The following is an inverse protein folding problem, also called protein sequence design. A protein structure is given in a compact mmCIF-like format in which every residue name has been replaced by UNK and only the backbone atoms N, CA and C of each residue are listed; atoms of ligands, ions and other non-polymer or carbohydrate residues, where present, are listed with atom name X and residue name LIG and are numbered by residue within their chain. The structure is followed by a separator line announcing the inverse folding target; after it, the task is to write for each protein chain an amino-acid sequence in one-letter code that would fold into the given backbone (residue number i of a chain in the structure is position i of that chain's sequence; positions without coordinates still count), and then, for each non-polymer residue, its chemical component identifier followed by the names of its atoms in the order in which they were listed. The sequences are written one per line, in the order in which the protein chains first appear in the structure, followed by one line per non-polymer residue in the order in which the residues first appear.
data_IF_079879297880
#
_entry.id   IF_079879297880
#
_cell.length_a   1.000
_cell.length_b   1.000
_cell.length_c   1.000
_cell.angle_alpha   90.00
_cell.angle_beta   90.00
_cell.angle_gamma   90.00
#
_symmetry.space_group_name_H-M   'P 1'
#
loop_
_entity.id
_entity.type
_entity.pdbx_description
1 polymer ?
#
# COMPACT_ATOMS: atom_id res chain seq x y z
N UNK A 1 -50.93 -8.03 -19.76
CA UNK A 1 -50.95 -5.97 -19.59
C UNK A 1 -50.24 -6.01 -18.71
N UNK A 2 -48.53 -5.39 -18.53
CA UNK A 2 -48.68 -4.29 -19.51
C UNK A 2 -47.03 -4.43 -19.89
N UNK A 3 -46.43 -4.43 -21.08
CA UNK A 3 -45.56 -3.69 -22.01
C UNK A 3 -44.67 -2.85 -21.16
N UNK A 4 -43.94 -1.90 -21.18
CA UNK A 4 -42.32 -2.34 -22.70
C UNK A 4 -41.37 -0.68 -21.95
N UNK A 5 -40.30 -1.54 -22.78
CA UNK A 5 -38.80 -0.66 -22.79
C UNK A 5 -38.01 -0.17 -21.81
N UNK A 6 -36.47 -0.65 -22.00
CA UNK A 6 -35.92 0.07 -22.78
C UNK A 6 -35.87 1.44 -23.28
N UNK A 7 -34.34 1.68 -22.92
CA UNK A 7 -33.95 2.96 -23.03
C UNK A 7 -33.62 4.47 -21.63
N UNK A 8 -33.04 4.33 -21.18
CA UNK A 8 -31.66 5.62 -20.92
C UNK A 8 -32.15 7.17 -20.33
N UNK A 9 -31.96 7.34 -19.41
CA UNK A 9 -30.79 8.71 -19.30
C UNK A 9 -30.74 8.46 -17.84
N UNK A 10 -29.09 8.96 -17.31
CA UNK A 10 -28.20 10.14 -17.00
C UNK A 10 -29.22 11.01 -15.69
N UNK A 11 -27.90 11.06 -14.60
CA UNK A 11 -27.47 11.73 -13.36
C UNK A 11 -28.29 11.50 -11.92
N UNK A 12 -27.91 11.16 -11.34
CA UNK A 12 -28.11 12.14 -9.95
C UNK A 12 -28.97 11.20 -9.12
N UNK A 13 -28.81 10.76 -7.60
CA UNK A 13 -27.88 11.24 -6.66
C UNK A 13 -27.33 9.98 -5.53
N UNK A 14 -26.03 10.12 -5.46
CA UNK A 14 -25.02 9.96 -4.26
C UNK A 14 -25.75 9.91 -2.77
N UNK A 15 -26.00 9.38 -2.06
CA UNK A 15 -24.47 9.39 -0.97
C UNK A 15 -24.26 7.62 -0.90
N UNK A 16 -22.66 7.71 -1.30
CA UNK A 16 -22.20 6.76 -0.56
C UNK A 16 -21.84 6.96 0.68
N UNK A 17 -22.57 6.00 1.68
CA UNK A 17 -21.73 5.97 3.29
C UNK A 17 -20.63 5.50 2.83
N UNK A 18 -19.71 6.17 3.57
CA UNK A 18 -17.98 5.20 3.61
C UNK A 18 -17.98 4.64 4.60
N UNK A 19 -18.16 3.22 4.14
CA UNK A 19 -17.73 2.27 5.05
C UNK A 19 -15.84 2.02 4.22
N UNK A 20 -15.22 2.32 5.11
CA UNK A 20 -13.92 1.63 5.69
C UNK A 20 -14.05 0.49 5.94
N UNK A 21 -13.51 -0.06 5.06
CA UNK A 21 -13.44 -1.46 5.56
C UNK A 21 -12.37 -1.73 6.69
N UNK A 22 -12.59 -1.82 7.95
CA UNK A 22 -12.09 -2.58 8.77
C UNK A 22 -11.43 -3.16 8.75
N UNK A 23 -9.83 -2.22 8.87
CA UNK A 23 -8.67 -3.21 8.68
C UNK A 23 -9.19 -4.65 9.84
N UNK A 24 -9.13 -5.86 8.65
CA UNK A 24 -8.52 -6.97 9.82
C UNK A 24 -7.33 -6.30 10.64
N UNK A 25 -7.13 -6.10 11.34
CA UNK A 25 -5.92 -5.64 12.24
C UNK A 25 -4.86 -7.11 11.95
N UNK A 26 -4.03 -6.57 11.58
CA UNK A 26 -2.74 -7.40 11.01
C UNK A 26 -1.83 -7.28 12.46
N UNK A 27 -3.19 -8.07 13.61
CA UNK A 27 -2.10 -8.21 14.77
C UNK A 27 -1.24 -9.45 14.82
N UNK A 28 -0.10 -9.11 14.37
CA UNK A 28 0.63 -9.46 14.75
C UNK A 28 0.93 -9.07 16.09
N UNK A 29 0.12 -10.19 16.74
CA UNK A 29 0.53 -10.52 18.20
C UNK A 29 1.92 -10.18 17.97
N UNK A 30 2.93 -9.12 18.15
CA UNK A 30 4.52 -8.97 18.78
C UNK A 30 4.24 -9.48 20.31
N UNK A 31 4.17 -10.52 20.14
CA UNK A 31 4.29 -11.82 21.95
C UNK A 31 4.99 -12.58 21.61
N UNK A 32 6.55 -11.42 21.55
CA UNK A 32 7.60 -11.29 21.60
C UNK A 32 8.58 -10.58 20.76
N UNK A 33 9.48 -9.70 21.67
CA UNK A 33 10.26 -9.40 23.36
C UNK A 33 9.62 -7.90 23.73
N UNK A 34 9.32 -7.71 24.64
CA UNK A 34 9.81 -6.72 25.94
C UNK A 34 8.71 -7.34 27.08
N UNK A 35 9.27 -7.77 28.11
CA UNK A 35 9.22 -7.83 29.29
C UNK A 35 8.56 -5.97 29.95
N UNK A 36 7.60 -5.62 29.78
CA UNK A 36 7.81 -4.29 30.32
C UNK A 36 7.13 -4.46 31.39
N UNK A 37 7.54 -3.48 32.31
CA UNK A 37 7.22 -3.78 33.51
C UNK A 37 5.52 -2.80 34.02
N UNK A 38 4.37 -3.39 34.95
CA UNK A 38 3.11 -3.04 35.62
C UNK A 38 3.48 -1.83 34.92
N UNK A 39 4.27 -0.75 35.14
CA UNK A 39 3.81 0.71 35.15
C UNK A 39 3.50 1.21 33.34
N UNK A 40 4.35 0.79 32.35
CA UNK A 40 3.78 0.52 30.94
C UNK A 40 2.76 -0.02 30.60
N UNK A 41 2.03 -0.73 31.56
CA UNK A 41 0.92 -1.44 30.89
C UNK A 41 -0.46 -0.68 31.08
N UNK A 42 -0.25 -0.15 32.54
CA UNK A 42 -1.36 1.00 33.01
C UNK A 42 -1.25 2.11 32.03
N UNK A 43 -0.26 2.87 31.93
CA UNK A 43 -0.42 3.72 30.62
C UNK A 43 -0.72 3.71 29.76
N UNK A 44 -0.61 2.74 28.97
CA UNK A 44 -1.14 1.99 27.46
C UNK A 44 -2.38 1.97 27.66
N UNK A 45 -3.34 1.39 28.61
CA UNK A 45 -4.90 1.33 28.99
C UNK A 45 -5.41 2.63 28.90
N UNK A 46 -4.94 3.75 29.64
CA UNK A 46 -5.06 4.77 29.61
C UNK A 46 -4.99 5.75 28.69
N UNK A 47 -4.13 5.82 27.80
CA UNK A 47 -4.07 6.59 26.69
C UNK A 47 -5.02 5.79 24.99
N UNK A 48 -5.35 4.36 25.11
CA UNK A 48 -6.20 3.88 24.90
C UNK A 48 -7.33 4.32 24.78
N UNK A 49 -7.91 4.39 26.54
CA UNK A 49 -8.82 4.47 26.75
C UNK A 49 -9.53 6.36 26.18
N UNK A 50 -8.55 7.06 26.43
CA UNK A 50 -8.64 8.50 26.13
C UNK A 50 -8.73 8.55 24.52
N UNK A 51 -7.87 8.13 23.34
CA UNK A 51 -7.98 7.74 22.43
C UNK A 51 -9.63 7.44 21.66
N UNK A 52 -10.45 6.50 22.35
CA UNK A 52 -11.69 6.13 22.13
C UNK A 52 -12.66 7.20 21.38
N UNK A 53 -12.76 8.49 22.21
CA UNK A 53 -13.57 9.71 21.87
C UNK A 53 -12.56 10.87 20.86
N UNK A 54 -12.53 10.94 19.39
CA UNK A 54 -11.94 11.89 18.95
C UNK A 54 -12.43 12.92 19.12
N UNK A 55 -11.15 14.02 18.92
CA UNK A 55 -11.55 15.15 18.56
C UNK A 55 -12.40 15.97 17.68
N UNK A 56 -13.17 17.21 18.28
CA UNK A 56 -14.17 17.85 17.68
C UNK A 56 -13.59 18.97 16.74
N UNK A 57 -14.07 19.24 15.58
CA UNK A 57 -13.62 20.10 15.02
C UNK A 57 -13.45 21.32 15.63
N UNK A 58 -12.68 22.44 15.26
CA UNK A 58 -12.07 23.94 16.29
C UNK A 58 -11.03 23.77 17.00
N UNK A 59 -10.99 21.97 17.57
CA UNK A 59 -9.85 21.68 18.72
C UNK A 59 -8.64 22.32 18.06
N UNK A 60 -8.06 22.89 19.31
CA UNK A 60 -6.64 23.48 18.76
C UNK A 60 -5.58 22.20 19.87
N UNK A 61 -4.37 21.64 18.99
CA UNK A 61 -3.81 20.37 19.77
C UNK A 61 -2.47 21.25 19.83
N UNK A 62 -1.81 21.37 20.40
CA UNK A 62 0.05 22.64 20.28
C UNK A 62 0.75 20.77 20.24
N UNK A 63 1.78 20.74 19.15
CA UNK A 63 2.95 19.73 18.81
C UNK A 63 3.86 20.27 20.55
N UNK A 64 4.81 19.42 19.74
CA UNK A 64 6.06 18.83 20.73
C UNK A 64 6.98 20.64 20.61
N UNK A 65 6.69 21.13 19.21
CA UNK A 65 7.57 22.26 18.76
C UNK A 65 6.65 23.23 18.97
N UNK A 66 5.33 23.30 20.21
CA UNK A 66 4.94 24.38 20.68
C UNK A 66 3.94 25.33 19.14
N UNK A 67 4.11 24.49 18.21
CA UNK A 67 3.29 24.59 17.49
C UNK A 67 1.71 24.24 17.31
N UNK A 68 0.29 24.99 17.06
CA UNK A 68 -0.62 25.34 17.12
C UNK A 68 -1.26 24.74 15.92
N UNK A 69 -1.91 23.27 15.87
CA UNK A 69 -2.65 22.59 15.00
C UNK A 69 -4.41 22.59 15.40
N UNK A 70 -5.02 23.61 14.24
CA UNK A 70 -6.68 23.47 14.59
C UNK A 70 -7.01 22.22 13.61
N UNK A 71 -7.51 21.33 14.37
CA UNK A 71 -9.05 20.15 13.97
C UNK A 71 -9.95 20.74 12.94
N UNK A 72 -9.65 20.36 11.55
CA UNK A 72 -10.66 20.59 10.63
C UNK A 72 -11.75 19.75 10.49
N UNK A 73 -11.76 18.42 10.38
CA UNK A 73 -12.16 17.41 9.99
C UNK A 73 -11.72 16.38 10.47
N UNK A 74 -12.51 15.17 11.10
CA UNK A 74 -11.96 14.17 11.28
C UNK A 74 -12.65 12.88 9.61
N UNK A 75 -11.31 12.47 9.01
CA UNK A 75 -11.24 12.06 7.99
C UNK A 75 -11.46 10.43 8.32
N UNK A 76 -10.97 9.87 9.37
CA UNK A 76 -11.09 8.06 9.92
C UNK A 76 -11.84 8.13 11.46
N UNK A 77 -12.89 7.48 11.81
CA UNK A 77 -13.55 7.19 12.90
C UNK A 77 -12.67 5.35 13.31
N UNK A 78 -11.51 5.44 14.22
CA UNK A 78 -10.69 4.05 14.74
C UNK A 78 -11.59 3.27 15.23
N UNK A 79 -12.91 4.07 15.97
CA UNK A 79 -13.58 3.16 16.29
C UNK A 79 -12.84 2.20 18.24
N UNK A 80 -13.03 1.19 18.15
CA UNK A 80 -12.33 0.51 19.02
C UNK A 80 -10.98 0.73 19.68
N UNK A 81 -10.18 0.31 18.37
CA UNK A 81 -8.95 1.14 17.97
C UNK A 81 -8.35 2.22 18.66
N UNK A 82 -9.26 3.50 18.69
CA UNK A 82 -8.82 4.67 18.97
C UNK A 82 -7.79 5.28 17.82
N UNK A 83 -7.68 4.47 16.75
CA UNK A 83 -6.72 4.99 15.39
C UNK A 83 -7.31 5.85 14.68
N UNK A 84 -7.63 7.21 14.77
CA UNK A 84 -8.28 8.09 14.16
C UNK A 84 -7.32 9.09 13.43
N UNK A 85 -7.69 9.77 12.35
CA UNK A 85 -7.26 10.57 11.07
C UNK A 85 -8.19 12.14 10.93
N UNK A 86 -7.30 13.01 11.31
CA UNK A 86 -8.11 14.52 11.03
C UNK A 86 -6.97 15.18 10.03
N UNK A 87 -8.26 15.77 9.20
CA UNK A 87 -7.23 17.61 8.75
C UNK A 87 -6.91 17.74 9.35
N UNK A 88 -6.37 18.90 9.58
CA UNK A 88 -5.42 19.86 10.41
C UNK A 88 -5.06 21.15 9.82
N UNK A 89 -5.58 22.37 10.36
CA UNK A 89 -4.65 23.32 9.71
C UNK A 89 -3.77 23.91 10.94
N UNK A 90 -2.75 24.71 10.40
CA UNK A 90 -1.53 25.60 10.97
C UNK A 90 -1.09 26.30 9.91
N UNK A 91 -0.68 27.64 10.62
CA UNK A 91 0.10 28.80 9.73
C UNK A 91 -0.74 28.78 8.51
N UNK A 92 -2.15 28.85 8.00
CA UNK A 92 -2.76 28.48 6.82
C UNK A 92 -2.38 27.76 5.85
N UNK A 93 -1.56 26.64 6.19
CA UNK A 93 -1.34 25.45 5.76
C UNK A 93 -2.00 24.16 5.88
N UNK A 94 -2.69 22.81 5.38
CA UNK A 94 -2.95 22.19 5.73
C UNK A 94 -2.34 20.89 5.76
N UNK A 95 -2.71 19.90 7.08
CA UNK A 95 -1.75 18.88 7.62
C UNK A 95 -2.88 17.71 7.69
N UNK A 96 -2.28 16.45 7.84
CA UNK A 96 -2.96 15.21 8.24
C UNK A 96 -2.71 15.04 9.86
N UNK A 97 -3.11 15.00 10.10
CA UNK A 97 -3.26 14.56 11.98
C UNK A 97 -3.14 12.83 12.48
N UNK A 98 -2.95 11.89 12.59
CA UNK A 98 -2.82 10.69 12.53
C UNK A 98 -2.48 10.09 14.27
N UNK A 99 -3.01 9.64 14.48
CA UNK A 99 -2.09 8.35 15.95
C UNK A 99 -1.74 7.31 15.52
N UNK A 100 -0.61 7.16 16.18
CA UNK A 100 -0.06 5.55 15.83
C UNK A 100 -0.65 4.39 17.04
N UNK A 101 -0.22 3.42 16.83
CA UNK A 101 -0.33 1.65 17.70
C UNK A 101 0.11 2.55 18.54
N UNK A 102 -0.51 2.21 19.93
CA UNK A 102 0.25 2.74 21.31
C UNK A 102 1.55 1.71 21.67
N UNK A 103 2.48 2.55 21.49
CA UNK A 103 3.91 2.27 21.88
C UNK A 103 4.84 2.16 20.78
N UNK A 104 4.58 2.30 20.03
CA UNK A 104 5.08 2.26 18.59
C UNK A 104 5.68 4.04 18.10
N UNK A 105 5.32 4.36 18.75
CA UNK A 105 5.55 6.26 18.33
C UNK A 105 7.35 6.61 18.50
N UNK A 106 8.14 5.57 19.06
CA UNK A 106 9.72 6.40 18.92
C UNK A 106 9.92 5.21 18.07
N UNK A 107 9.72 4.31 17.92
CA UNK A 107 10.04 3.65 16.69
C UNK A 107 10.13 4.39 15.41
N UNK A 108 8.89 4.48 15.29
CA UNK A 108 8.19 5.08 13.69
C UNK A 108 8.98 6.74 13.98
N UNK A 109 9.26 7.05 14.90
CA UNK A 109 9.94 8.69 14.73
C UNK A 109 11.31 8.33 14.32
N UNK A 110 12.08 7.30 15.27
CA UNK A 110 13.24 6.98 14.75
C UNK A 110 13.72 6.55 13.11
N UNK A 111 12.23 5.79 12.51
CA UNK A 111 12.44 5.13 11.34
C UNK A 111 12.17 6.81 10.25
N UNK A 112 10.60 7.02 10.39
CA UNK A 112 11.06 8.28 9.27
C UNK A 112 11.89 9.08 9.81
N UNK A 113 12.80 9.60 10.57
CA UNK A 113 13.86 10.76 10.69
C UNK A 113 15.20 10.53 9.66
N UNK A 114 14.91 9.14 9.26
CA UNK A 114 15.72 8.17 8.65
C UNK A 114 15.32 8.66 6.94
N UNK A 115 14.14 9.33 6.53
CA UNK A 115 13.68 9.30 5.76
C UNK A 115 13.08 10.81 4.92
N UNK A 116 13.55 11.54 6.35
CA UNK A 116 12.52 12.92 6.74
C UNK A 116 13.60 14.01 5.59
N UNK A 117 14.53 13.38 4.55
CA UNK A 117 15.07 14.16 3.57
C UNK A 117 14.88 13.76 2.12
N UNK A 118 14.26 12.54 1.65
CA UNK A 118 13.64 11.49 0.69
C UNK A 118 12.30 12.07 0.37
N UNK A 119 12.46 13.03 -1.14
CA UNK A 119 11.40 14.01 -1.32
C UNK A 119 10.36 13.74 -1.74
N UNK A 120 10.51 11.82 -2.30
CA UNK A 120 9.39 10.97 -2.38
C UNK A 120 8.92 10.00 -1.90
N UNK A 121 8.75 10.45 -0.44
CA UNK A 121 8.40 9.86 0.97
C UNK A 121 7.97 10.60 1.71
N UNK A 122 6.54 10.53 2.28
CA UNK A 122 6.24 11.56 3.29
C UNK A 122 6.08 10.72 4.63
N UNK A 123 6.94 12.02 5.17
CA UNK A 123 7.36 11.42 6.83
C UNK A 123 6.43 12.66 7.55
N UNK A 124 6.73 12.62 8.80
CA UNK A 124 5.83 13.30 9.96
C UNK A 124 6.33 14.59 10.04
N UNK A 125 6.38 16.14 9.80
CA UNK A 125 6.64 16.93 9.90
C UNK A 125 6.66 17.78 11.56
N UNK A 126 6.16 17.02 12.43
CA UNK A 126 5.82 17.24 13.59
C UNK A 126 5.13 16.69 14.60
N UNK A 127 4.84 16.11 15.97
CA UNK A 127 4.18 15.04 16.82
C UNK A 127 4.08 15.66 18.16
N UNK A 128 3.29 14.55 19.08
CA UNK A 128 2.96 14.79 20.01
C UNK A 128 3.29 13.94 21.18
N UNK A 129 4.34 13.88 21.76
CA UNK A 129 4.74 12.72 22.32
C UNK A 129 3.51 11.74 23.14
N UNK A 130 3.02 12.53 24.09
CA UNK A 130 2.42 12.48 24.91
C UNK A 130 0.88 11.70 24.89
N UNK A 131 0.50 12.18 23.49
CA UNK A 131 -0.93 11.83 22.79
C UNK A 131 -0.54 10.75 21.55
N UNK A 132 0.96 9.91 21.47
CA UNK A 132 1.68 9.84 20.14
C UNK A 132 0.92 10.03 18.85
N UNK A 133 1.01 11.01 18.39
CA UNK A 133 0.21 11.68 17.21
C UNK A 133 1.62 12.19 16.67
N UNK A 134 1.42 12.43 15.02
CA UNK A 134 2.00 12.67 14.05
C UNK A 134 1.20 13.73 13.13
N UNK A 135 2.06 14.34 12.43
CA UNK A 135 1.49 16.06 11.20
C UNK A 135 2.09 15.38 10.38
N UNK A 136 1.36 15.40 9.22
CA UNK A 136 2.06 15.14 8.01
C UNK A 136 1.98 16.12 7.19
N UNK A 137 2.08 16.23 5.98
CA UNK A 137 2.16 17.52 5.19
C UNK A 137 1.00 17.22 4.34
N UNK A 138 -0.16 17.87 3.90
CA UNK A 138 -1.91 16.89 3.18
C UNK A 138 -1.10 17.16 1.89
N UNK A 139 -1.46 16.34 1.49
CA UNK A 139 -1.49 16.18 -0.36
C UNK A 139 -2.68 15.77 -0.78
N UNK A 140 -3.23 16.47 -1.95
CA UNK A 140 -4.55 16.55 -2.77
C UNK A 140 -5.21 15.12 -3.26
N UNK A 141 -4.75 14.27 -3.23
CA UNK A 141 -4.93 13.09 -3.36
C UNK A 141 -3.91 11.85 -3.54
N UNK A 142 -4.66 10.67 -3.85
CA UNK A 142 -4.24 9.02 -4.33
C UNK A 142 -3.89 8.57 -5.32
N UNK A 143 -3.15 7.76 -5.40
CA UNK A 143 -2.73 7.46 -7.18
C UNK A 143 -3.94 6.57 -7.42
N UNK A 144 -5.08 6.03 -6.22
CA UNK A 144 -5.93 4.58 -6.52
C UNK A 144 -6.86 5.77 -7.59
N UNK A 145 -7.57 6.76 -7.07
CA UNK A 145 -8.52 7.42 -7.62
C UNK A 145 -8.00 8.44 -8.49
N UNK A 146 -6.68 9.13 -8.58
CA UNK A 146 -6.17 10.11 -9.23
C UNK A 146 -5.59 9.85 -10.49
N UNK A 147 -5.25 8.60 -11.14
CA UNK A 147 -5.05 7.45 -11.56
C UNK A 147 -6.26 7.34 -12.97
N UNK A 148 -7.57 7.37 -12.60
CA UNK A 148 -8.67 7.45 -13.29
C UNK A 148 -8.97 8.75 -14.14
N UNK A 149 -8.09 9.88 -14.02
CA UNK A 149 -8.53 10.86 -14.87
C UNK A 149 -7.91 11.10 -16.06
N UNK A 150 -8.48 11.94 -17.22
CA UNK A 150 -7.24 11.67 -18.43
C UNK A 150 -6.03 12.40 -17.74
N UNK A 151 -5.54 11.12 -17.97
CA UNK A 151 -3.46 11.78 -18.07
C UNK A 151 -3.39 11.36 -19.23
N UNK A 152 -2.07 12.21 -19.67
CA UNK A 152 -1.22 11.57 -20.83
C UNK A 152 -0.18 10.54 -20.24
N UNK A 153 -0.07 9.34 -20.95
CA UNK A 153 1.07 8.39 -20.81
C UNK A 153 2.17 8.75 -20.13
N UNK A 154 2.84 10.04 -20.31
CA UNK A 154 3.86 10.46 -20.19
C UNK A 154 3.98 11.04 -18.28
N UNK A 155 2.51 11.39 -18.08
CA UNK A 155 2.70 12.07 -16.99
C UNK A 155 2.24 10.84 -16.24
N UNK A 156 1.84 9.56 -16.28
CA UNK A 156 1.40 8.65 -15.45
C UNK A 156 2.88 8.01 -15.21
N UNK A 157 3.71 7.98 -16.31
CA UNK A 157 4.92 7.40 -16.37
C UNK A 157 5.98 8.27 -15.30
N UNK A 158 5.89 9.85 -15.52
CA UNK A 158 6.64 10.40 -14.28
C UNK A 158 6.09 10.63 -13.23
N UNK A 159 4.39 10.14 -12.90
CA UNK A 159 4.17 9.81 -11.50
C UNK A 159 4.54 8.57 -10.71
N UNK A 160 4.86 7.21 -11.78
CA UNK A 160 5.60 6.32 -11.40
C UNK A 160 6.74 6.21 -11.12
N UNK A 161 7.90 7.21 -12.03
CA UNK A 161 8.97 7.44 -11.95
C UNK A 161 9.24 7.82 -10.37
N UNK A 162 8.45 9.06 -9.87
CA UNK A 162 8.73 9.70 -8.70
C UNK A 162 8.31 8.51 -7.67
N UNK A 163 7.23 7.75 -7.75
CA UNK A 163 6.97 6.41 -6.73
C UNK A 163 8.27 5.61 -6.52
N UNK A 164 8.22 5.74 -7.58
CA UNK A 164 9.72 4.30 -7.88
C UNK A 164 10.69 4.62 -7.15
N UNK A 165 11.38 5.99 -7.59
CA UNK A 165 12.40 6.62 -6.66
C UNK A 165 12.84 6.46 -5.08
N UNK A 166 11.55 7.27 -4.45
CA UNK A 166 10.85 7.07 -3.38
C UNK A 166 11.38 5.93 -2.76
N UNK A 167 11.05 4.58 -3.64
CA UNK A 167 11.12 3.03 -2.82
C UNK A 167 12.44 3.08 -3.41
N UNK A 168 13.00 3.41 -4.30
CA UNK A 168 14.91 3.08 -4.19
C UNK A 168 15.12 3.79 -2.82
N UNK A 169 14.97 4.90 -2.66
CA UNK A 169 15.47 5.35 -1.50
C UNK A 169 14.99 4.90 0.02
N UNK A 170 14.26 4.09 0.05
CA UNK A 170 14.07 3.14 1.23
C UNK A 170 14.87 2.17 1.29
N UNK A 171 14.50 1.44 -0.02
CA UNK A 171 15.47 0.04 -0.21
C UNK A 171 16.82 -0.02 -0.49
N UNK A 172 17.46 1.68 -0.28
CA UNK A 172 18.89 1.46 -0.11
C UNK A 172 19.61 1.91 1.13
N UNK A 173 18.32 1.72 2.20
CA UNK A 173 18.19 2.17 3.79
C UNK A 173 17.77 0.50 4.36
N UNK A 174 17.85 -0.35 3.79
CA UNK A 174 17.25 -1.21 4.10
C UNK A 174 15.71 -1.64 4.77
N UNK A 175 14.80 -0.26 4.11
CA UNK A 175 13.46 -0.57 4.65
C UNK A 175 12.90 -1.31 3.61
N UNK A 176 11.69 -2.06 4.19
CA UNK A 176 10.84 -2.74 3.60
C UNK A 176 9.51 -1.69 3.86
N UNK A 177 8.54 -1.42 2.90
CA UNK A 177 7.21 -1.01 3.31
C UNK A 177 6.22 -1.87 3.12
N UNK A 178 6.30 -2.80 2.87
CA UNK A 178 5.53 -4.15 3.47
C UNK A 178 3.94 -3.44 2.69
N UNK A 179 3.34 -2.32 2.75
CA UNK A 179 2.04 -2.31 2.00
C UNK A 179 2.18 -1.31 0.96
N UNK A 180 2.69 -1.13 -0.16
CA UNK A 180 2.72 -0.87 -1.62
C UNK A 180 1.52 -1.03 -2.21
N UNK A 181 0.76 0.02 -2.52
CA UNK A 181 -0.80 0.05 -3.21
C UNK A 181 -1.05 1.41 -3.75
N UNK A 182 -2.08 1.67 -4.82
CA UNK A 182 -1.92 2.91 -5.41
C UNK A 182 -2.51 3.58 -4.00
N UNK A 183 -3.46 3.40 -2.89
CA UNK A 183 -3.70 4.38 -1.80
C UNK A 183 -2.56 4.95 -1.10
N UNK A 184 -1.57 4.16 -1.00
CA UNK A 184 -0.51 5.06 -0.11
C UNK A 184 1.06 5.56 -0.85
N UNK A 185 0.56 6.23 -2.44
CA UNK A 185 1.22 6.58 -3.16
C UNK A 185 0.30 8.06 -3.28
N UNK A 186 0.59 9.01 -2.36
CA UNK A 186 -0.08 10.36 -2.64
C UNK A 186 0.56 11.49 -3.52
N UNK A 187 0.09 12.42 -3.52
CA UNK A 187 -0.03 13.42 -5.08
C UNK A 187 -0.44 14.75 -4.71
N UNK A 188 0.13 15.50 -4.69
CA UNK A 188 -0.01 16.97 -4.76
C UNK A 188 -0.11 17.59 -5.76
N UNK A 189 -0.72 18.21 -6.29
CA UNK A 189 -1.08 18.52 -7.83
C UNK A 189 -1.85 20.27 -8.21
N UNK A 190 -1.93 20.72 -9.37
CA UNK A 190 -2.90 21.72 -9.26
C UNK A 190 -3.86 21.73 -10.77
N UNK A 191 -4.75 21.92 -10.15
CA UNK A 191 -6.24 21.64 -11.48
C UNK A 191 -5.73 22.66 -12.77
N UNK A 192 -5.82 22.89 -14.00
CA UNK A 192 -5.93 23.91 -14.64
C UNK A 192 -6.99 24.81 -14.66
N UNK A 193 -6.87 26.23 -14.10
CA UNK A 193 -8.19 27.37 -14.01
C UNK A 193 -8.82 27.06 -15.29
N UNK A 194 -9.10 26.79 -16.54
CA UNK A 194 -9.80 26.36 -17.45
C UNK A 194 -9.97 25.20 -17.84
N UNK A 195 -11.26 24.11 -18.00
CA UNK A 195 -11.27 23.12 -18.30
C UNK A 195 -10.64 22.55 -19.79
N UNK A 196 -10.51 23.36 -20.32
CA UNK A 196 -9.68 23.48 -21.83
C UNK A 196 -7.74 23.40 -21.99
N UNK A 197 -7.73 23.55 -20.91
CA UNK A 197 -5.82 23.39 -20.51
C UNK A 197 -5.31 21.55 -20.00
N UNK A 198 -4.92 21.10 -21.06
CA UNK A 198 -4.48 19.97 -20.95
C UNK A 198 -3.51 19.00 -19.36
N UNK A 199 -3.11 20.05 -18.72
CA UNK A 199 -1.85 19.79 -17.90
C UNK A 199 -2.54 19.95 -16.75
N UNK A 200 -2.61 18.56 -15.68
CA UNK A 200 -2.76 18.99 -14.56
C UNK A 200 -1.26 18.79 -13.79
N UNK A 201 -0.78 20.21 -13.47
CA UNK A 201 0.81 19.89 -13.23
C UNK A 201 0.41 19.12 -12.00
N UNK A 202 1.89 18.02 -11.49
CA UNK A 202 1.75 17.54 -10.86
C UNK A 202 2.99 18.19 -9.93
N UNK A 203 3.25 18.26 -8.63
CA UNK A 203 4.10 19.17 -7.97
C UNK A 203 4.38 18.02 -7.27
N UNK A 204 4.31 17.17 -6.26
CA UNK A 204 4.74 16.27 -5.41
C UNK A 204 4.09 14.41 -5.85
N UNK A 205 5.06 13.80 -5.35
CA UNK A 205 4.52 11.83 -5.46
C UNK A 205 5.59 11.90 -4.39
N UNK A 206 4.35 11.18 -3.56
CA UNK A 206 5.13 10.55 -1.90
C UNK A 206 4.37 9.04 -1.79
N UNK A 207 5.34 8.36 -1.74
CA UNK A 207 5.01 6.82 -0.59
C UNK A 207 4.77 7.58 0.46
N UNK A 208 2.95 6.82 1.06
CA UNK A 208 3.06 7.16 2.44
C UNK A 208 2.66 5.66 3.17
N UNK A 209 2.18 6.16 4.44
CA UNK A 209 1.66 5.23 5.39
C UNK A 209 2.74 3.70 5.48
N UNK A 210 3.96 4.48 6.35
CA UNK A 210 5.14 3.59 7.09
C UNK A 210 4.61 3.07 8.24
N UNK A 211 4.02 2.88 8.42
CA UNK A 211 3.05 1.99 9.60
C UNK A 211 3.86 0.12 9.56
N UNK A 212 3.23 -0.04 8.57
CA UNK A 212 4.03 -1.54 8.57
C UNK A 212 5.57 -1.86 8.08
N UNK A 213 6.27 -0.62 7.68
CA UNK A 213 7.77 -0.21 7.45
C UNK A 213 8.74 -0.96 8.69
N UNK A 214 9.42 -1.98 7.95
CA UNK A 214 10.59 -2.57 8.89
C UNK A 214 11.95 -2.52 8.03
N UNK A 215 12.88 -2.19 9.37
CA UNK A 215 14.36 -3.02 8.37
C UNK A 215 14.98 -4.00 8.52
N UNK A 216 14.76 -4.80 6.98
CA UNK A 216 15.74 -5.83 6.67
C UNK A 216 16.74 -5.78 6.39
N UNK A 217 17.96 -6.09 6.94
CA UNK A 217 19.11 -5.85 6.86
C UNK A 217 19.78 -7.11 5.64
N UNK A 218 20.51 -6.65 4.95
CA UNK A 218 20.71 -7.54 3.98
C UNK A 218 21.06 -8.91 4.14
N UNK A 219 20.78 -9.58 3.44
CA UNK A 219 20.62 -11.10 3.58
C UNK A 219 19.75 -11.64 4.18
N UNK A 220 18.94 -11.34 5.80
CA UNK A 220 18.22 -11.19 6.44
C UNK A 220 16.49 -11.22 5.81
N UNK A 221 15.57 -11.69 6.77
CA UNK A 221 14.24 -11.83 5.86
C UNK A 221 13.37 -11.60 7.09
N UNK A 222 12.00 -11.02 6.98
CA UNK A 222 11.24 -11.13 7.79
C UNK A 222 10.25 -12.20 7.28
N UNK A 223 9.84 -12.68 8.57
CA UNK A 223 9.41 -14.10 8.21
C UNK A 223 7.56 -14.29 9.55
N UNK A 224 6.72 -14.52 8.84
CA UNK A 224 5.52 -15.41 9.53
C UNK A 224 4.51 -14.18 9.29
N UNK A 225 4.61 -12.67 9.27
CA UNK A 225 3.58 -12.05 8.67
C UNK A 225 2.85 -11.89 7.92
N UNK A 226 1.25 -11.91 7.06
CA UNK A 226 0.83 -11.59 6.28
C UNK A 226 1.05 -9.93 6.08
N UNK A 227 1.55 -9.59 5.02
CA UNK A 227 1.80 -8.13 4.80
C UNK A 227 1.20 -7.35 3.64
N UNK A 228 0.57 -6.37 3.76
CA UNK A 228 0.30 -5.64 2.47
C UNK A 228 -0.88 -6.03 2.29
N UNK A 229 -1.73 -4.97 1.28
CA UNK A 229 -3.31 -5.22 0.85
C UNK A 229 -3.47 -6.57 0.30
N UNK A 230 -4.72 -7.11 0.07
CA UNK A 230 -4.54 -8.78 -0.04
C UNK A 230 -4.46 -8.58 -1.49
N UNK A 231 -5.02 -7.86 -2.66
CA UNK A 231 -4.74 -7.99 -3.92
C UNK A 231 -3.44 -7.27 -4.45
N UNK A 232 -2.56 -6.80 -3.69
CA UNK A 232 -1.45 -5.85 -4.13
C UNK A 232 0.00 -6.49 -3.34
N UNK A 233 -0.86 -7.55 -2.20
CA UNK A 233 0.40 -8.39 -1.97
C UNK A 233 0.94 -9.71 -3.04
N UNK A 234 2.47 -9.87 -2.22
CA UNK A 234 2.97 -10.69 -3.13
C UNK A 234 2.68 -12.56 -2.64
N UNK A 235 3.03 -13.57 -4.04
CA UNK A 235 3.26 -14.20 -3.43
C UNK A 235 3.83 -15.29 -2.11
N UNK A 236 4.84 -14.98 -1.79
CA UNK A 236 5.65 -14.97 -0.51
C UNK A 236 4.98 -14.39 0.17
N UNK A 237 4.23 -13.17 0.82
CA UNK A 237 3.61 -12.69 1.49
C UNK A 237 2.36 -14.07 1.79
N UNK A 238 1.22 -14.00 0.75
CA UNK A 238 0.50 -14.52 1.26
C UNK A 238 0.66 -16.35 1.63
N UNK A 239 2.09 -16.79 1.27
CA UNK A 239 2.66 -18.19 1.88
C UNK A 239 3.25 -17.94 3.37
N UNK A 240 2.98 -16.62 3.91
CA UNK A 240 4.07 -16.29 4.77
C UNK A 240 5.01 -16.46 5.41
N UNK A 241 6.16 -16.61 3.94
CA UNK A 241 7.08 -17.10 4.02
C UNK A 241 8.44 -16.15 4.39
N UNK A 242 9.28 -15.89 4.02
CA UNK A 242 10.54 -15.07 4.28
C UNK A 242 10.25 -13.68 2.72
N UNK A 243 10.10 -12.78 3.58
CA UNK A 243 9.49 -11.51 2.86
C UNK A 243 10.92 -10.46 3.04
N UNK A 244 11.47 -9.24 1.79
CA UNK A 244 12.22 -8.77 1.96
C UNK A 244 11.57 -7.54 0.69
N UNK A 245 13.02 -7.03 0.29
CA UNK A 245 12.66 -5.81 -0.66
C UNK A 245 11.82 -5.88 -2.00
N UNK A 246 12.19 -7.37 -2.39
CA UNK A 246 11.72 -7.72 -3.23
C UNK A 246 10.01 -8.48 -3.49
N UNK A 247 9.30 -8.12 -1.99
CA UNK A 247 8.03 -8.41 -1.97
C UNK A 247 7.20 -6.54 -2.22
N UNK A 248 7.89 -5.25 -2.32
CA UNK A 248 7.33 -4.40 -2.44
C UNK A 248 7.91 -3.93 -3.54
N UNK A 249 8.76 -4.70 -4.53
CA UNK A 249 8.49 -4.59 -5.89
C UNK A 249 7.83 -5.18 -7.03
N UNK A 250 7.29 -6.46 -6.23
CA UNK A 250 6.43 -7.05 -6.88
C UNK A 250 4.90 -6.39 -6.66
N UNK A 251 4.59 -5.45 -5.37
CA UNK A 251 3.62 -4.43 -5.50
C UNK A 251 3.57 -3.60 -6.51
N UNK A 252 4.67 -2.81 -6.53
CA UNK A 252 4.73 -1.65 -7.02
C UNK A 252 4.31 -2.18 -8.41
N UNK A 253 4.65 -3.32 -8.83
CA UNK A 253 4.56 -3.49 -10.31
C UNK A 253 3.09 -3.85 -10.58
N UNK A 254 2.45 -4.47 -9.77
CA UNK A 254 0.64 -4.00 -10.03
C UNK A 254 0.34 -3.06 -10.13
N UNK A 255 0.71 -2.12 -8.92
CA UNK A 255 0.27 -0.29 -9.53
C UNK A 255 0.55 0.09 -10.82
N UNK A 256 1.94 -0.10 -11.08
CA UNK A 256 2.25 0.19 -12.36
C UNK A 256 1.02 -0.33 -13.54
N UNK A 257 1.15 -1.27 -13.30
CA UNK A 257 -0.20 -2.09 -14.36
C UNK A 257 -1.57 -1.36 -14.16
N UNK A 258 -2.43 -1.18 -12.83
CA UNK A 258 -3.21 -0.07 -12.76
C UNK A 258 -3.50 1.10 -13.07
N UNK A 259 -1.73 1.78 -13.32
CA UNK A 259 -2.37 3.32 -13.47
C UNK A 259 -1.76 3.28 -14.71
N UNK A 260 -1.35 2.34 -15.51
CA UNK A 260 -1.44 2.16 -17.09
C UNK A 260 -2.40 1.84 -17.98
N UNK A 261 -3.13 1.16 -17.42
CA UNK A 261 -4.20 0.08 -18.20
C UNK A 261 -5.29 0.05 -17.48
N UNK A 262 -5.66 0.63 -16.26
CA UNK A 262 -6.60 0.50 -15.12
C UNK A 262 -7.39 -0.70 -14.98
N UNK A 263 -5.94 -1.67 -14.87
CA UNK A 263 -6.32 -2.94 -14.44
C UNK A 263 -5.53 -3.41 -13.29
N UNK A 264 -6.64 -4.13 -12.09
CA UNK A 264 -6.61 -4.65 -10.95
C UNK A 264 -6.46 -6.17 -11.20
N UNK A 265 -4.96 -7.08 -11.64
CA UNK A 265 -5.18 -8.17 -12.35
C UNK A 265 -5.28 -9.12 -11.21
N UNK A 266 -5.05 -8.37 -10.17
CA UNK A 266 -5.03 -9.78 -8.78
C UNK A 266 -6.84 -9.74 -7.98
N UNK A 267 -7.59 -8.55 -8.42
CA UNK A 267 -9.01 -8.43 -8.85
C UNK A 267 -9.68 -9.66 -8.07
N UNK A 268 -10.40 -10.26 -6.85
CA UNK A 268 -11.02 -11.05 -7.46
C UNK A 268 -12.76 -10.59 -6.51
N UNK A 269 -13.59 -11.02 -6.73
CA UNK A 269 -14.91 -10.94 -5.96
C UNK A 269 -15.03 -10.81 -4.51
N UNK A 270 -15.32 -9.49 -4.09
CA UNK A 270 -15.77 -9.57 -2.58
C UNK A 270 -15.98 -10.74 -1.51
N UNK A 271 -16.82 -11.86 -2.09
CA UNK A 271 -17.16 -12.79 -1.84
C UNK A 271 -15.90 -13.82 -1.42
N UNK A 272 -14.88 -13.30 -2.01
CA UNK A 272 -14.30 -14.17 -2.22
C UNK A 272 -12.98 -14.26 -1.57
N UNK A 273 -12.55 -12.88 -1.90
CA UNK A 273 -11.74 -11.94 -1.21
C UNK A 273 -11.76 -11.79 0.77
N UNK A 274 -12.95 -12.09 1.21
CA UNK A 274 -13.60 -12.52 2.66
C UNK A 274 -13.46 -13.78 3.08
N UNK A 275 -13.49 -14.48 1.90
CA UNK A 275 -13.76 -16.52 2.41
C UNK A 275 -12.08 -16.93 3.14
N UNK A 276 -12.51 -17.68 3.99
CA UNK A 276 -11.37 -18.13 4.85
C UNK A 276 -10.26 -18.62 3.99
N UNK A 277 -10.69 -19.46 2.65
CA UNK A 277 -9.59 -20.24 1.42
C UNK A 277 -9.38 -18.78 0.55
N UNK A 278 -9.58 -17.17 0.90
CA UNK A 278 -9.17 -16.26 0.02
C UNK A 278 -8.13 -16.35 -0.85
N UNK A 279 -6.84 -16.47 0.51
CA UNK A 279 -5.74 -17.25 -0.10
C UNK A 279 -5.61 -17.87 -1.18
N UNK A 280 -6.42 -19.16 -1.72
CA UNK A 280 -6.76 -19.91 -2.77
C UNK A 280 -6.88 -19.19 -4.10
N UNK A 281 -7.87 -18.49 -4.24
CA UNK A 281 -8.19 -17.40 -4.99
C UNK A 281 -7.50 -16.51 -5.82
N UNK A 282 -6.49 -15.85 -4.99
CA UNK A 282 -5.41 -15.18 -5.20
C UNK A 282 -4.32 -15.13 -5.63
N UNK A 283 -3.35 -16.42 -5.04
CA UNK A 283 -2.28 -17.08 -5.31
C UNK A 283 -2.49 -17.81 -6.81
N UNK A 284 -3.85 -18.23 -6.95
CA UNK A 284 -3.82 -18.94 -8.42
C UNK A 284 -3.87 -18.07 -9.45
N UNK A 285 -4.46 -16.42 -9.20
CA UNK A 285 -4.34 -15.58 -9.89
C UNK A 285 -2.84 -15.34 -10.27
N UNK A 286 -1.91 -15.25 -8.72
CA UNK A 286 -0.14 -15.74 -8.90
C UNK A 286 0.49 -16.12 -10.16
N UNK A 287 0.20 -17.74 -9.64
CA UNK A 287 0.28 -18.60 -10.39
C UNK A 287 0.13 -18.74 -12.24
N UNK A 288 -1.01 -18.26 -12.57
CA UNK A 288 -1.55 -18.80 -13.86
C UNK A 288 -0.66 -17.15 -14.56
N UNK A 289 -0.29 -15.65 -13.82
CA UNK A 289 0.22 -14.92 -14.43
C UNK A 289 1.68 -14.83 -14.28
N UNK A 290 2.25 -14.99 -13.26
CA UNK A 290 3.40 -14.80 -13.22
C UNK A 290 4.44 -16.15 -12.83
N UNK A 291 4.14 -16.66 -13.08
CA UNK A 291 4.71 -18.35 -12.79
C UNK A 291 4.91 -18.57 -13.95
N UNK A 292 6.28 -19.62 -14.08
CA UNK A 292 6.84 -20.54 -14.81
C UNK A 292 7.52 -22.06 -14.18
N UNK A 293 7.65 -23.07 -14.97
CA UNK A 293 8.11 -24.54 -14.69
C UNK A 293 9.51 -24.06 -13.08
N UNK A 294 10.42 -23.51 -13.90
CA UNK A 294 11.52 -22.98 -13.24
C UNK A 294 11.02 -21.89 -11.68
N UNK A 295 10.60 -20.91 -12.05
CA UNK A 295 10.27 -19.95 -11.14
C UNK A 295 9.47 -21.13 -9.79
N UNK A 296 8.32 -21.99 -10.25
CA UNK A 296 7.78 -22.58 -9.36
C UNK A 296 8.26 -23.63 -8.20
N UNK A 297 9.49 -23.97 -8.97
CA UNK A 297 10.42 -24.85 -8.60
C UNK A 297 11.76 -23.91 -7.51
N UNK A 298 11.73 -22.89 -7.96
CA UNK A 298 12.63 -22.05 -6.66
C UNK A 298 11.58 -21.36 -5.67
N UNK A 299 10.29 -21.28 -5.68
CA UNK A 299 9.61 -20.58 -5.15
C UNK A 299 9.58 -21.59 -3.95
N UNK A 300 9.17 -22.74 -4.36
CA UNK A 300 9.02 -23.36 -3.56
C UNK A 300 9.74 -23.76 -2.72
N UNK A 301 11.30 -24.27 -3.12
CA UNK A 301 12.36 -24.25 -2.23
C UNK A 301 12.54 -22.50 -1.60
N UNK A 302 11.91 -21.76 -1.77
CA UNK A 302 12.40 -20.61 -1.16
C UNK A 302 10.65 -20.73 -0.06
N UNK A 303 9.64 -21.14 -0.07
CA UNK A 303 8.84 -21.57 0.71
C UNK A 303 9.44 -22.35 2.25
N UNK A 304 9.82 -23.96 1.21
CA UNK A 304 10.00 -24.85 2.59
C UNK A 304 9.68 -25.86 2.07
N UNK A 305 9.58 -26.98 2.47
CA UNK A 305 8.62 -27.89 2.66
C UNK A 305 7.84 -28.10 3.61
N UNK A 306 8.20 -27.64 4.36
CA UNK A 306 7.32 -27.55 6.08
C UNK A 306 6.53 -26.74 6.25
N UNK A 307 6.49 -25.59 5.11
CA UNK A 307 5.33 -24.85 5.23
C UNK A 307 4.06 -24.96 4.43
N UNK A 308 3.04 -24.77 5.02
CA UNK A 308 1.81 -25.48 4.70
C UNK A 308 1.04 -25.20 3.05
N UNK A 309 1.82 -23.98 2.78
CA UNK A 309 1.54 -23.82 1.19
C UNK A 309 2.53 -24.27 0.52
N UNK A 310 3.63 -25.27 0.94
CA UNK A 310 4.19 -26.02 -0.04
C UNK A 310 3.22 -27.21 -1.00
N UNK A 311 2.59 -27.98 -0.12
CA UNK A 311 1.83 -28.70 -0.94
C UNK A 311 0.35 -28.04 -1.84
N UNK A 312 0.17 -26.73 -1.11
CA UNK A 312 -1.06 -25.91 -1.87
C UNK A 312 -0.45 -24.99 -2.94
N UNK A 313 0.46 -25.24 -2.99
CA UNK A 313 0.76 -24.63 -4.42
C UNK A 313 0.72 -25.36 -5.38
N UNK A 314 1.70 -26.90 -5.22
CA UNK A 314 1.66 -28.19 -6.16
C UNK A 314 -0.20 -27.97 -6.32
N UNK A 315 -1.06 -28.17 -5.12
CA UNK A 315 -2.55 -28.32 -5.38
C UNK A 315 -2.97 -27.08 -6.69
N UNK A 316 -2.44 -26.15 -6.29
CA UNK A 316 -3.06 -24.99 -7.38
C UNK A 316 -2.78 -25.20 -9.06
N UNK A 317 -1.00 -25.89 -8.80
CA UNK A 317 -0.61 -26.04 -9.81
C UNK A 317 -1.24 -27.12 -11.02
N UNK A 318 -1.28 -27.98 -10.19
CA UNK A 318 -2.35 -28.91 -10.93
C UNK A 318 -3.64 -28.77 -11.48
N UNK A 319 -4.18 -27.42 -11.05
CA UNK A 319 -5.45 -27.21 -11.61
C UNK A 319 -5.07 -26.76 -13.01
N UNK A 320 -4.16 -26.23 -13.55
CA UNK A 320 -4.14 -25.56 -15.16
C UNK A 320 -4.35 -27.03 -16.07
N UNK A 321 -4.62 -26.55 -17.31
CA UNK A 321 -4.41 -27.51 -18.27
C UNK A 321 -5.07 -26.96 -19.21
N UNK A 322 -5.65 -27.93 -20.47
CA UNK A 322 -5.75 -27.55 -21.94
C UNK A 322 -7.13 -26.57 -21.73
N UNK A 323 -7.82 -27.41 -20.69
CA UNK A 323 -9.71 -26.56 -20.30
C UNK A 323 -8.96 -25.32 -19.71
N UNK A 324 -8.43 -25.16 -18.95
CA UNK A 324 -8.06 -23.92 -17.88
C UNK A 324 -6.83 -23.61 -18.27
N UNK A 325 -6.15 -23.19 -19.15
CA UNK A 325 -5.01 -22.66 -19.51
C UNK A 325 -4.21 -21.45 -18.84
N UNK A 326 -2.98 -21.13 -17.91
CA UNK A 326 -2.17 -20.18 -17.79
C UNK A 326 -2.41 -18.98 -18.50
N UNK A 327 -2.21 -17.94 -17.97
CA UNK A 327 -2.37 -16.53 -18.95
C UNK A 327 -1.39 -15.70 -17.91
N UNK A 328 0.80 -16.02 -18.70
CA UNK A 328 1.21 -15.58 -18.07
C UNK A 328 1.49 -13.85 -19.09
N UNK A 329 1.73 -13.18 -17.96
CA UNK A 329 2.04 -11.84 -18.09
C UNK A 329 2.88 -11.59 -19.20
N UNK A 330 3.39 -12.16 -20.19
CA UNK A 330 4.22 -11.91 -21.66
C UNK A 330 2.71 -12.01 -22.45
N UNK A 331 1.96 -12.92 -22.40
CA UNK A 331 0.80 -12.64 -23.47
C UNK A 331 -0.17 -11.35 -23.60
N UNK A 332 -0.03 -10.42 -22.12
CA UNK A 332 -0.91 -9.44 -22.11
C UNK A 332 -0.85 -8.38 -22.98
N UNK A 333 -2.08 -8.36 -23.79
CA UNK A 333 -1.98 -7.34 -25.01
C UNK A 333 -2.72 -6.05 -24.91
N UNK A 334 -3.15 -5.76 -23.44
CA UNK A 334 -3.13 -4.70 -23.32
C UNK A 334 -2.13 -3.64 -22.32
N UNK A 335 -0.67 -4.30 -22.39
CA UNK A 335 0.46 -3.66 -22.28
C UNK A 335 1.44 -3.65 -23.19
N UNK A 336 2.18 -2.58 -23.34
CA UNK A 336 3.29 -2.35 -24.60
C UNK A 336 4.43 -3.10 -24.16
N UNK A 337 4.90 -3.23 -24.86
CA UNK A 337 6.22 -4.59 -25.05
C UNK A 337 6.90 -4.24 -24.47
N UNK A 338 7.62 -3.13 -23.73
CA UNK A 338 8.91 -2.43 -22.80
C UNK A 338 7.88 -2.35 -21.46
N UNK A 339 6.72 -2.23 -20.89
CA UNK A 339 6.10 -2.32 -19.74
C UNK A 339 6.08 -3.84 -19.40
N UNK A 340 5.44 -4.50 -20.50
CA UNK A 340 5.36 -5.92 -20.33
C UNK A 340 6.53 -6.99 -19.38
N UNK A 341 8.05 -6.25 -20.22
CA UNK A 341 8.99 -7.06 -20.17
C UNK A 341 9.25 -6.40 -18.80
N UNK A 342 9.02 -5.16 -18.14
CA UNK A 342 9.82 -4.76 -16.82
C UNK A 342 9.03 -5.35 -16.04
N UNK A 343 7.77 -5.50 -15.98
CA UNK A 343 6.80 -5.67 -14.86
C UNK A 343 6.93 -7.58 -14.94
N UNK A 344 7.14 -8.09 -15.75
CA UNK A 344 7.53 -9.69 -16.07
C UNK A 344 8.64 -9.95 -14.61
N UNK A 345 9.74 -8.77 -15.18
CA UNK A 345 11.31 -9.13 -14.15
C UNK A 345 10.74 -8.58 -12.61
N UNK A 346 9.83 -7.79 -12.10
CA UNK A 346 9.42 -7.15 -11.36
C UNK A 346 8.19 -8.27 -10.40
N UNK A 347 7.34 -8.75 -11.14
CA UNK A 347 6.64 -9.59 -10.60
C UNK A 347 6.44 -11.56 -10.49
N UNK A 348 8.15 -11.77 -11.34
CA UNK A 348 8.41 -13.12 -11.06
C UNK A 348 9.15 -13.78 -9.83
N UNK A 349 7.94 -14.80 -10.06
CA UNK A 349 7.03 -15.79 -8.89
C UNK A 349 8.20 -15.83 -7.61
N UNK A 350 9.61 -16.58 -7.85
CA UNK A 350 10.67 -16.39 -6.56
C UNK A 350 11.12 -15.18 -6.49
N UNK A 351 10.77 -14.48 -5.08
CA UNK A 351 11.64 -13.26 -5.20
C UNK A 351 12.57 -13.27 -5.06
N UNK A 352 13.50 -14.24 -5.46
CA UNK A 352 15.00 -14.05 -5.27
C UNK A 352 15.38 -13.72 -6.70
N UNK A 353 14.80 -13.99 -7.74
CA UNK A 353 14.66 -13.61 -9.21
C UNK A 353 14.57 -12.32 -9.67
N UNK A 354 13.71 -11.96 -9.22
CA UNK A 354 12.88 -10.43 -9.18
C UNK A 354 14.12 -9.18 -9.10
N UNK A 355 14.02 -8.41 -10.41
CA UNK A 355 15.09 -6.98 -10.42
C UNK A 355 14.77 -6.06 -8.99
N UNK A 356 15.61 -5.54 -8.78
CA UNK A 356 15.75 -4.27 -7.56
C UNK A 356 14.64 -3.22 -8.51
N UNK A 357 14.27 -2.62 -6.91
CA UNK A 357 13.71 -0.88 -7.21
C UNK A 357 14.92 -0.23 -8.34
N UNK A 358 15.68 -0.27 -8.10
CA UNK A 358 16.83 0.45 -8.62
C UNK A 358 16.91 0.00 -10.36
N UNK A 359 17.10 -1.27 -10.38
CA UNK A 359 17.10 -1.82 -11.79
C UNK A 359 15.77 -1.38 -12.18
N UNK A 360 14.40 -1.74 -11.82
CA UNK A 360 13.06 -1.30 -12.25
C UNK A 360 13.24 0.10 -12.84
N UNK A 361 13.58 0.98 -12.25
CA UNK A 361 13.94 2.43 -12.08
C UNK A 361 15.11 2.90 -13.64
N UNK A 362 15.90 2.20 -13.65
CA UNK A 362 17.09 1.97 -15.16
C UNK A 362 16.43 1.69 -15.99
N UNK A 363 15.40 1.15 -16.41
CA UNK A 363 14.85 0.13 -17.57
C UNK A 363 14.64 1.10 -18.20
N UNK A 364 14.33 0.76 -19.74
CA UNK A 364 14.18 1.31 -21.03
C UNK A 364 12.27 1.81 -20.94
N UNK A 365 11.85 1.51 -20.24
CA UNK A 365 10.77 1.82 -20.03
C UNK A 365 10.15 3.20 -19.08
N UNK A 366 11.36 3.47 -18.29
CA UNK A 366 11.16 4.93 -17.52
C UNK A 366 12.70 6.11 -18.72
N UNK A 367 13.07 5.38 -19.76
CA UNK A 367 13.85 6.32 -20.19
C UNK A 367 13.09 7.03 -21.39
#
# INVERSE_FOLDING_TARGET
MISSGVHASIRHLLPMRWSFLSRPSCSVTRKSCLQYGPTHRDMMSTLTKSRQIPLTQGTSVKSDLEQPYRIEELLTHGGESGLHVYRASAQGKQYIMENTIPGDFQHQVNLQKQLSLCPNIRTAVDSVRETEVFFYPFLDGDLLRFSQRNLSKETRKSILRSALQGLVEMHAKDMVHNDIKPNNILIDYTEPAVEDQETTLIKEVQISDLEDTVIVPPGKWLRGPLCGNAIWRSAESWARSRLNQASDVFSFALVMVYVMANEMVLRVPDEQLNAEDSWRHVLRLHLSYFADIEGVERFLEHIGEQNPFFERILELINTFGPGNPRQPVEHWDFLEPELKDLVAKMTYLDPRGRITSKEALEHPWFR
#
